data_IF_431275979764
#
_entry.id   IF_431275979764
#
_cell.length_a   1.000
_cell.length_b   1.000
_cell.length_c   1.000
_cell.angle_alpha   90.00
_cell.angle_beta   90.00
_cell.angle_gamma   90.00
#
_symmetry.space_group_name_H-M   'P 1'
#
loop_
_entity.id
_entity.type
_entity.pdbx_description
1 polymer ?
#
# COMPACT_ATOMS: atom_id res chain seq x y z
N UNK A 1 -36.65 -2.50 40.90
CA UNK A 1 -34.89 -1.51 40.16
C UNK A 1 -34.37 -2.19 41.09
N UNK A 2 -33.79 -3.69 40.18
CA UNK A 2 -32.38 -4.40 40.81
C UNK A 2 -31.59 -4.34 39.77
N UNK A 3 -30.42 -3.60 39.58
CA UNK A 3 -29.28 -3.47 38.87
C UNK A 3 -28.09 -4.24 39.45
N UNK A 4 -26.70 -4.56 39.19
CA UNK A 4 -25.86 -5.77 39.51
C UNK A 4 -26.27 -6.78 38.90
N UNK A 5 -25.11 -7.79 38.78
CA UNK A 5 -24.15 -7.42 37.71
C UNK A 5 -23.20 -8.77 37.16
N UNK A 6 -23.29 -8.25 35.92
CA UNK A 6 -22.44 -9.89 35.13
C UNK A 6 -20.85 -9.82 35.51
N UNK A 7 -20.40 -10.62 36.15
CA UNK A 7 -19.35 -11.04 35.93
C UNK A 7 -18.61 -12.32 35.38
N UNK A 8 -17.86 -11.60 34.52
CA UNK A 8 -16.78 -12.43 33.31
C UNK A 8 -15.34 -12.68 34.67
N UNK A 9 -15.06 -14.41 34.79
CA UNK A 9 -13.43 -13.90 35.52
C UNK A 9 -13.13 -15.48 34.40
N UNK A 10 -12.08 -15.45 33.70
CA UNK A 10 -11.35 -16.59 33.24
C UNK A 10 -9.63 -16.12 33.77
N UNK A 11 -8.74 -16.98 34.23
CA UNK A 11 -7.38 -16.69 33.78
C UNK A 11 -6.83 -18.45 33.91
N UNK A 12 -5.82 -17.94 33.04
CA UNK A 12 -4.65 -19.12 32.88
C UNK A 12 -3.85 -20.21 33.07
N UNK A 13 -3.26 -20.11 31.75
CA UNK A 13 -1.85 -20.68 31.81
C UNK A 13 -1.56 -21.81 31.57
N UNK A 14 -0.72 -22.78 30.41
CA UNK A 14 -0.09 -23.76 31.06
C UNK A 14 1.22 -23.56 29.58
N UNK A 15 2.54 -23.47 29.66
CA UNK A 15 3.48 -23.37 28.99
C UNK A 15 4.07 -24.59 28.92
N UNK A 16 5.18 -24.65 27.50
CA UNK A 16 6.34 -25.62 27.63
C UNK A 16 5.93 -27.06 26.92
N UNK A 17 6.86 -26.78 25.83
CA UNK A 17 7.79 -27.80 26.13
C UNK A 17 8.66 -27.63 24.09
N UNK A 18 9.92 -27.25 24.75
CA UNK A 18 11.23 -27.67 23.35
C UNK A 18 11.39 -29.19 23.11
N UNK A 19 11.36 -29.25 21.49
CA UNK A 19 12.51 -30.38 21.53
C UNK A 19 13.12 -29.83 19.68
N UNK A 20 14.53 -30.71 20.05
CA UNK A 20 15.87 -29.95 19.04
C UNK A 20 16.23 -30.96 18.74
N UNK A 21 17.18 -31.11 17.26
CA UNK A 21 17.84 -32.34 16.99
C UNK A 21 18.01 -31.56 15.26
N UNK A 22 19.34 -31.80 14.94
CA UNK A 22 20.71 -32.48 14.58
C UNK A 22 20.62 -33.49 13.33
N UNK A 23 21.14 -33.75 12.33
CA UNK A 23 22.09 -32.95 11.61
C UNK A 23 22.36 -33.43 10.42
N UNK A 24 23.31 -32.88 9.52
CA UNK A 24 23.66 -33.42 7.95
C UNK A 24 24.33 -32.64 7.59
N UNK A 25 25.84 -32.91 7.89
CA UNK A 25 26.93 -32.55 6.59
C UNK A 25 27.01 -33.02 5.38
N UNK A 26 27.68 -32.33 4.25
CA UNK A 26 28.10 -32.48 3.30
C UNK A 26 29.15 -31.58 2.45
N UNK A 27 30.65 -32.10 3.40
CA UNK A 27 31.25 -31.29 2.62
C UNK A 27 31.68 -32.11 1.46
N UNK A 28 31.69 -31.50 0.19
CA UNK A 28 32.71 -31.75 -0.84
C UNK A 28 33.07 -30.65 -1.33
N UNK A 29 35.07 -30.86 -1.71
CA UNK A 29 35.90 -29.96 -1.82
C UNK A 29 36.20 -29.77 -3.25
N UNK A 30 36.85 -28.76 -3.17
CA UNK A 30 37.83 -27.84 -3.53
C UNK A 30 38.16 -28.58 -5.53
N UNK A 31 38.22 -27.27 -6.50
CA UNK A 31 39.48 -26.81 -7.25
C UNK A 31 38.50 -26.76 -8.44
N UNK A 32 39.06 -25.12 -9.26
CA UNK A 32 40.25 -25.03 -9.29
C UNK A 32 39.71 -23.05 -9.92
N UNK A 33 40.69 -22.49 -9.86
CA UNK A 33 41.08 -21.12 -10.30
C UNK A 33 41.29 -20.78 -11.49
N UNK A 34 40.64 -19.70 -12.30
CA UNK A 34 41.23 -19.17 -13.64
C UNK A 34 40.72 -17.51 -13.60
N UNK A 35 41.91 -17.02 -13.49
CA UNK A 35 41.70 -15.23 -13.88
C UNK A 35 41.45 -15.12 -15.13
N UNK A 36 40.36 -14.26 -15.49
CA UNK A 36 40.53 -12.89 -16.59
C UNK A 36 40.37 -11.68 -16.52
N UNK A 37 41.60 -11.02 -15.94
CA UNK A 37 41.20 -9.41 -15.69
C UNK A 37 40.71 -8.99 -17.19
N UNK A 38 40.18 -8.40 -17.11
CA UNK A 38 40.18 -7.15 -18.25
C UNK A 38 39.27 -6.13 -17.90
N UNK A 39 39.95 -4.87 -17.58
CA UNK A 39 38.99 -3.99 -17.56
C UNK A 39 38.46 -2.98 -17.65
N UNK A 40 37.46 -2.54 -17.17
CA UNK A 40 36.06 -1.85 -18.15
C UNK A 40 36.12 -0.68 -16.70
N UNK A 41 36.49 0.47 -17.26
CA UNK A 41 35.73 1.65 -16.78
C UNK A 41 34.32 1.59 -16.24
N UNK A 42 34.43 1.70 -15.33
CA UNK A 42 32.87 1.99 -15.01
C UNK A 42 32.50 3.27 -15.18
N UNK A 43 31.87 4.05 -15.85
CA UNK A 43 31.39 5.02 -15.79
C UNK A 43 30.13 4.55 -16.74
N UNK A 44 28.89 4.39 -16.02
CA UNK A 44 27.65 4.52 -17.23
C UNK A 44 27.07 5.90 -16.97
N UNK A 45 27.29 6.37 -18.36
CA UNK A 45 26.97 7.82 -19.12
C UNK A 45 24.73 7.77 -18.03
N UNK A 46 24.95 8.98 -17.28
CA UNK A 46 23.40 9.53 -17.43
C UNK A 46 23.40 9.89 -19.02
N UNK A 47 23.01 9.19 -19.56
CA UNK A 47 22.64 9.20 -20.70
C UNK A 47 20.93 8.99 -20.93
N UNK A 48 19.57 9.08 -20.37
CA UNK A 48 18.45 9.04 -20.94
C UNK A 48 17.88 9.41 -22.10
N UNK A 49 18.58 9.39 -23.26
CA UNK A 49 17.78 9.69 -24.67
C UNK A 49 16.93 9.24 -24.42
N UNK A 50 15.75 9.66 -24.49
CA UNK A 50 14.09 9.51 -24.43
C UNK A 50 13.88 9.49 -26.01
N UNK A 51 13.92 8.34 -26.30
CA UNK A 51 13.66 7.64 -27.61
C UNK A 51 11.65 7.61 -27.71
N UNK A 52 11.56 8.31 -29.10
CA UNK A 52 10.25 8.10 -29.52
C UNK A 52 9.74 6.62 -29.39
N UNK A 53 8.48 6.94 -28.47
CA UNK A 53 7.37 5.28 -27.95
C UNK A 53 7.51 5.10 -26.25
N UNK A 54 7.91 6.18 -25.80
CA UNK A 54 7.46 6.53 -24.15
C UNK A 54 6.34 6.48 -24.02
N UNK A 55 5.17 5.68 -23.16
CA UNK A 55 4.21 5.70 -22.46
C UNK A 55 3.57 7.44 -22.13
N UNK A 56 2.22 7.34 -22.34
CA UNK A 56 1.53 9.05 -22.03
C UNK A 56 2.17 9.28 -20.60
N UNK A 57 2.70 10.22 -20.79
CA UNK A 57 3.34 11.11 -19.25
C UNK A 57 2.02 10.97 -18.21
N UNK A 58 2.90 10.18 -17.24
CA UNK A 58 1.25 9.78 -16.16
C UNK A 58 1.40 8.41 -16.17
N UNK A 59 1.37 7.42 -17.21
CA UNK A 59 1.45 6.44 -17.25
C UNK A 59 2.25 5.48 -16.13
N UNK A 60 3.26 5.62 -15.49
CA UNK A 60 3.89 4.75 -14.43
C UNK A 60 3.22 5.24 -13.31
N UNK A 61 2.72 6.34 -13.24
CA UNK A 61 1.68 7.03 -11.94
C UNK A 61 0.78 6.14 -11.73
N UNK A 62 0.20 6.10 -12.68
CA UNK A 62 -1.40 5.37 -12.99
C UNK A 62 -1.44 4.02 -12.63
N UNK A 63 0.00 3.46 -13.11
CA UNK A 63 0.09 2.10 -13.34
C UNK A 63 0.83 1.49 -11.50
N UNK A 64 1.20 2.33 -10.99
CA UNK A 64 1.75 2.49 -9.04
C UNK A 64 0.14 2.86 -8.67
N UNK A 65 -0.62 3.82 -8.90
CA UNK A 65 -1.79 4.39 -8.21
C UNK A 65 -2.75 2.58 -8.51
N UNK A 66 -2.72 2.10 -9.68
CA UNK A 66 -3.91 0.82 -9.95
C UNK A 66 -3.55 -0.41 -8.37
N UNK A 67 -2.05 -0.12 -8.26
CA UNK A 67 -1.64 -1.08 -7.57
C UNK A 67 -1.68 -1.08 -6.26
N UNK A 68 -1.28 0.13 -6.10
CA UNK A 68 -1.65 0.94 -4.73
C UNK A 68 -3.45 0.61 -4.14
N UNK A 69 -4.41 0.86 -5.25
CA UNK A 69 -5.62 0.76 -5.27
C UNK A 69 -5.95 -0.82 -4.85
N UNK A 70 -5.33 -1.42 -5.25
CA UNK A 70 -5.69 -3.07 -5.25
C UNK A 70 -4.93 -3.72 -3.30
N UNK A 71 -3.88 -3.11 -3.55
CA UNK A 71 -3.26 -3.54 -1.82
C UNK A 71 -4.14 -3.19 -0.75
N UNK A 72 -4.54 -1.71 -0.91
CA UNK A 72 -5.41 -1.15 -0.07
C UNK A 72 -6.76 -1.35 -0.02
N UNK A 73 -7.48 -1.68 -1.13
CA UNK A 73 -8.92 -2.69 -1.60
C UNK A 73 -8.59 -4.27 -0.77
N UNK A 74 -7.36 -4.94 -0.40
CA UNK A 74 -7.03 -6.72 -0.26
C UNK A 74 -7.58 -6.09 0.98
N UNK A 75 -6.26 -5.11 1.75
CA UNK A 75 -6.45 -5.10 3.19
C UNK A 75 -8.02 -4.63 3.74
N UNK A 76 -8.48 -3.62 3.38
CA UNK A 76 -10.13 -3.47 3.80
C UNK A 76 -10.43 -4.41 3.49
N UNK A 77 -11.12 -5.16 2.52
CA UNK A 77 -11.69 -6.39 2.29
C UNK A 77 -11.76 -7.18 3.45
N UNK A 78 -10.34 -7.36 4.12
CA UNK A 78 -10.00 -8.11 5.22
C UNK A 78 -10.02 -7.56 6.29
N UNK A 79 -10.36 -6.14 6.26
CA UNK A 79 -10.79 -5.35 7.73
C UNK A 79 -11.99 -5.22 8.20
N UNK A 80 -12.74 -5.41 6.95
CA UNK A 80 -14.24 -5.44 7.32
C UNK A 80 -14.64 -7.31 7.62
N UNK A 81 -14.18 -8.06 7.38
CA UNK A 81 -14.26 -9.53 7.82
C UNK A 81 -14.08 -9.52 8.88
N UNK A 82 -14.61 -9.80 9.83
CA UNK A 82 -14.82 -9.58 11.59
C UNK A 82 -14.03 -10.79 12.21
N UNK A 83 -14.30 -12.28 10.61
CA UNK A 83 -13.65 -13.34 11.27
C UNK A 83 -12.30 -13.36 11.12
N UNK A 84 -11.52 -12.71 10.62
CA UNK A 84 -10.06 -12.37 9.99
C UNK A 84 -9.44 -11.62 11.18
N UNK A 85 -8.22 -12.23 11.70
CA UNK A 85 -7.83 -11.54 12.52
C UNK A 85 -6.49 -10.85 12.24
N UNK A 86 -6.16 -9.38 12.54
CA UNK A 86 -5.29 -8.63 11.70
C UNK A 86 -4.04 -8.35 12.86
N UNK A 87 -2.96 -9.57 12.85
CA UNK A 87 -1.81 -9.20 13.80
C UNK A 87 -1.14 -7.97 13.60
N UNK A 88 -0.32 -7.88 14.88
CA UNK A 88 0.37 -6.70 15.00
C UNK A 88 1.13 -6.16 13.98
N UNK A 89 1.99 -6.67 13.28
CA UNK A 89 2.74 -6.90 12.08
C UNK A 89 2.17 -6.09 11.18
N UNK A 90 0.56 -6.65 10.78
CA UNK A 90 -0.25 -6.34 9.80
C UNK A 90 -0.58 -5.05 9.82
N UNK A 91 -0.87 -5.03 11.58
CA UNK A 91 -1.35 -3.29 12.05
C UNK A 91 -0.08 -2.61 11.40
N UNK A 92 1.27 -2.80 12.19
CA UNK A 92 2.34 -1.70 11.96
C UNK A 92 2.58 -2.01 10.35
N UNK A 93 2.58 -2.60 9.36
CA UNK A 93 2.71 -2.70 7.87
C UNK A 93 1.78 -1.93 7.15
N UNK A 94 0.42 -1.69 8.10
CA UNK A 94 -0.37 -0.23 7.11
C UNK A 94 -0.25 0.85 7.51
N UNK A 95 0.50 0.58 8.73
CA UNK A 95 0.68 2.55 9.48
C UNK A 95 2.04 3.14 8.35
N UNK A 96 3.32 1.72 8.11
CA UNK A 96 3.80 2.81 6.94
C UNK A 96 3.26 2.42 5.50
N UNK A 97 2.59 1.62 5.09
CA UNK A 97 1.76 1.68 3.84
C UNK A 97 1.30 2.91 3.29
N UNK A 98 0.09 3.57 4.83
CA UNK A 98 -0.51 4.60 4.71
C UNK A 98 0.57 6.10 4.02
N UNK A 99 1.39 6.17 4.91
CA UNK A 99 2.57 6.74 4.01
C UNK A 99 2.73 6.24 2.62
N UNK A 100 2.95 5.51 1.82
CA UNK A 100 3.09 5.50 0.51
C UNK A 100 1.61 5.51 -0.48
N UNK A 101 0.43 5.51 0.26
CA UNK A 101 -1.14 5.62 0.75
C UNK A 101 -0.65 7.33 0.00
N UNK A 102 -0.21 8.28 0.86
CA UNK A 102 -0.58 9.71 0.87
C UNK A 102 -0.09 9.83 0.15
N UNK A 103 1.31 9.45 -0.44
CA UNK A 103 1.91 10.21 -1.73
C UNK A 103 1.18 9.91 -3.23
N UNK A 104 0.49 8.75 -3.44
CA UNK A 104 -0.47 8.53 -4.37
C UNK A 104 -1.35 9.85 -4.75
N UNK A 105 -1.74 11.08 -3.45
CA UNK A 105 -2.74 12.27 -3.66
C UNK A 105 -1.70 13.16 -4.89
N UNK A 106 -0.05 13.10 -4.70
CA UNK A 106 0.59 13.88 -5.58
C UNK A 106 0.62 13.01 -7.09
N UNK A 107 -0.06 11.85 -7.57
CA UNK A 107 0.22 11.18 -8.39
C UNK A 107 -0.88 11.51 -8.77
N UNK A 108 -2.18 11.18 -8.05
CA UNK A 108 -3.40 12.09 -8.64
C UNK A 108 -3.51 12.83 -9.28
N UNK A 109 -2.48 14.55 -9.35
CA UNK A 109 -2.29 15.48 -9.53
C UNK A 109 -1.64 15.62 -10.62
N UNK A 110 -0.42 14.57 -10.79
CA UNK A 110 0.35 14.59 -12.09
C UNK A 110 -0.21 13.69 -13.08
N UNK A 111 -1.35 12.57 -12.83
CA UNK A 111 -1.81 11.80 -13.57
C UNK A 111 -2.99 13.15 -14.56
N UNK A 112 -3.64 13.65 -13.90
CA UNK A 112 -3.81 14.88 -14.96
C UNK A 112 -3.65 16.53 -15.35
N UNK A 113 -2.08 16.25 -15.69
CA UNK A 113 -1.75 17.96 -15.81
C UNK A 113 -1.74 18.11 -16.80
N UNK A 114 -2.31 17.12 -17.91
CA UNK A 114 -2.63 17.03 -19.48
C UNK A 114 -3.96 17.27 -19.85
N UNK A 115 -4.59 17.22 -18.72
CA UNK A 115 -6.43 17.15 -19.14
C UNK A 115 -6.82 18.28 -19.27
N UNK A 116 -8.17 18.88 -19.33
CA UNK A 116 -8.91 20.06 -19.00
C UNK A 116 -8.91 20.96 -17.62
N UNK A 117 -9.26 22.39 -17.92
CA UNK A 117 -8.56 22.49 -16.26
C UNK A 117 -9.79 22.34 -15.15
N UNK A 118 -11.11 21.72 -15.65
CA UNK A 118 -12.36 21.69 -14.87
C UNK A 118 -11.74 20.09 -14.06
N UNK A 119 -11.31 19.12 -15.10
CA UNK A 119 -10.50 17.76 -14.58
C UNK A 119 -9.68 18.09 -13.75
N UNK A 120 -8.25 18.97 -13.98
CA UNK A 120 -7.38 19.23 -13.30
C UNK A 120 -7.59 20.19 -11.90
N UNK A 121 -8.87 20.76 -11.65
CA UNK A 121 -9.25 21.13 -10.65
C UNK A 121 -10.02 20.10 -9.68
N UNK A 122 -10.88 18.95 -10.18
CA UNK A 122 -11.49 18.27 -9.58
C UNK A 122 -10.80 17.13 -8.90
N UNK A 123 -9.58 16.42 -9.41
CA UNK A 123 -8.66 15.89 -9.25
C UNK A 123 -7.71 16.79 -7.76
N UNK A 124 -7.69 17.74 -8.27
CA UNK A 124 -6.81 18.61 -6.75
C UNK A 124 -7.77 18.53 -5.54
N UNK A 125 -9.24 18.72 -5.58
CA UNK A 125 -9.47 18.53 -4.76
C UNK A 125 -10.00 17.14 -4.35
N UNK A 126 -10.09 16.10 -4.83
CA UNK A 126 -10.31 14.58 -4.51
C UNK A 126 -8.23 14.24 -4.09
N UNK A 127 -7.32 15.05 -4.34
CA UNK A 127 -6.64 14.51 -3.90
C UNK A 127 -6.00 14.95 -2.53
N UNK A 128 -6.51 15.85 -2.64
CA UNK A 128 -6.34 17.12 -0.99
C UNK A 128 -7.46 16.08 0.12
N UNK A 129 -8.89 15.75 -0.04
CA UNK A 129 -9.81 15.06 0.50
C UNK A 129 -9.00 13.56 0.91
N UNK A 130 -8.47 12.60 -0.10
CA UNK A 130 -7.60 11.73 -0.18
C UNK A 130 -6.85 11.85 0.85
N UNK A 131 -5.64 12.85 0.52
CA UNK A 131 -4.69 13.02 1.72
C UNK A 131 -4.77 13.25 3.21
N UNK A 132 -5.89 13.95 2.98
CA UNK A 132 -6.86 14.22 4.65
C UNK A 132 -7.48 13.19 5.19
N UNK A 133 -7.67 12.24 4.76
CA UNK A 133 -8.51 10.87 4.98
C UNK A 133 -7.27 10.25 5.16
N UNK A 134 -6.02 10.03 4.37
CA UNK A 134 -5.70 9.01 4.82
C UNK A 134 -4.61 9.72 5.99
N UNK A 135 -3.94 10.90 6.02
CA UNK A 135 -3.43 11.13 7.30
C UNK A 135 -4.72 10.97 8.37
N UNK A 136 -5.66 11.41 8.19
CA UNK A 136 -6.84 11.09 9.38
C UNK A 136 -6.96 10.13 10.02
N UNK A 137 -6.25 8.89 9.35
CA UNK A 137 -5.87 7.17 9.66
C UNK A 137 -5.11 6.69 10.29
N UNK A 138 -3.48 7.70 10.49
CA UNK A 138 -2.55 7.36 10.86
C UNK A 138 -2.37 6.55 12.56
N UNK A 139 -3.22 7.48 13.05
CA UNK A 139 -3.76 7.20 14.38
C UNK A 139 -5.03 6.23 14.88
N UNK A 140 -5.82 6.34 14.43
CA UNK A 140 -6.81 4.63 14.46
C UNK A 140 -5.91 3.59 14.18
N UNK A 141 -4.79 3.59 12.91
CA UNK A 141 -4.27 2.17 12.53
C UNK A 141 -3.23 1.94 13.49
N UNK A 142 -2.14 3.08 14.36
CA UNK A 142 -1.61 2.79 15.18
C UNK A 142 -2.38 2.50 16.41
N UNK A 143 -3.80 2.64 16.48
CA UNK A 143 -4.22 2.38 18.25
C UNK A 143 -5.09 0.88 17.80
N UNK A 144 -5.25 0.17 16.51
CA UNK A 144 -5.84 -0.63 15.94
C UNK A 144 -7.34 -0.66 16.29
N UNK A 145 -7.86 0.78 16.48
CA UNK A 145 -9.12 1.09 15.59
C UNK A 145 -10.03 0.67 14.50
N UNK A 146 -9.81 -0.84 14.60
CA UNK A 146 -10.49 -1.57 13.23
C UNK A 146 -12.21 -0.30 12.94
N UNK A 147 -13.37 -0.01 13.67
CA UNK A 147 -14.24 0.59 13.25
C UNK A 147 -13.65 1.91 12.62
N UNK A 148 -12.97 2.76 13.05
CA UNK A 148 -12.31 3.81 12.64
C UNK A 148 -11.79 3.89 11.53
N UNK A 149 -10.80 2.65 11.14
CA UNK A 149 -9.99 2.93 9.99
C UNK A 149 -10.48 1.73 8.85
N UNK A 150 -11.73 1.35 9.15
CA UNK A 150 -13.10 0.55 8.02
C UNK A 150 -13.53 2.12 7.44
N UNK A 151 -13.89 2.87 7.93
CA UNK A 151 -14.58 4.02 7.71
C UNK A 151 -13.44 5.02 7.25
N UNK A 152 -12.35 5.06 7.27
CA UNK A 152 -11.05 5.92 6.65
C UNK A 152 -11.16 5.28 5.42
N UNK A 153 -11.07 3.57 5.20
CA UNK A 153 -11.05 3.11 4.44
C UNK A 153 -12.08 2.89 3.13
N UNK A 154 -13.18 2.95 3.44
CA UNK A 154 -14.24 3.42 2.81
C UNK A 154 -13.82 4.72 2.17
N UNK A 155 -13.73 5.91 2.58
CA UNK A 155 -14.03 7.12 2.46
C UNK A 155 -12.54 7.68 1.20
N UNK A 156 -11.35 6.33 1.46
CA UNK A 156 -10.64 6.78 1.02
C UNK A 156 -10.51 6.01 -0.84
N UNK A 157 -10.82 4.71 -0.55
CA UNK A 157 -11.43 3.72 -1.48
C UNK A 157 -12.61 4.44 -2.94
N UNK A 158 -13.25 5.21 -2.37
CA UNK A 158 -14.43 6.05 -2.96
C UNK A 158 -13.56 7.02 -3.79
N UNK A 159 -12.77 7.86 -3.16
CA UNK A 159 -12.07 8.72 -3.66
C UNK A 159 -11.41 8.12 -4.48
N UNK A 160 -10.61 7.27 -4.33
CA UNK A 160 -9.63 6.95 -5.28
C UNK A 160 -10.33 6.63 -6.93
N UNK A 161 -12.06 6.21 -6.13
CA UNK A 161 -12.85 5.63 -7.62
C UNK A 161 -12.95 6.67 -8.80
N UNK A 162 -13.53 7.52 -7.57
CA UNK A 162 -14.37 8.96 -8.07
C UNK A 162 -13.07 9.53 -8.82
N UNK A 163 -11.84 9.47 -8.61
CA UNK A 163 -10.33 10.36 -9.35
C UNK A 163 -10.10 8.90 -10.57
N UNK A 164 -10.36 7.30 -10.94
CA UNK A 164 -10.57 6.68 -12.17
C UNK A 164 -11.35 7.21 -12.64
N UNK A 165 -12.99 7.27 -12.28
CA UNK A 165 -14.05 7.84 -13.16
C UNK A 165 -13.82 9.05 -13.49
N UNK A 166 -12.98 10.11 -12.93
CA UNK A 166 -12.94 11.38 -13.68
C UNK A 166 -11.54 10.96 -14.80
N UNK A 167 -11.20 10.22 -15.22
CA UNK A 167 -10.07 9.94 -15.88
C UNK A 167 -10.80 8.99 -17.17
N UNK A 168 -11.95 8.35 -16.74
CA UNK A 168 -12.77 7.97 -18.09
C UNK A 168 -13.38 9.46 -18.58
N UNK A 169 -12.99 9.30 -20.14
CA UNK A 169 -14.11 10.30 -21.24
C UNK A 169 -15.23 9.31 -21.61
N UNK A 170 -16.34 9.42 -20.56
CA UNK A 170 -17.42 9.09 -21.06
C UNK A 170 -18.23 10.35 -21.78
N UNK A 171 -18.13 10.66 -22.86
CA UNK A 171 -19.51 11.70 -23.86
C UNK A 171 -20.75 11.36 -23.21
N UNK A 172 -21.21 12.34 -22.46
CA UNK A 172 -22.69 11.74 -22.10
C UNK A 172 -23.27 11.94 -23.41
N UNK A 173 -23.38 11.35 -24.12
CA UNK A 173 -24.14 11.47 -25.64
C UNK A 173 -24.53 9.84 -26.19
N UNK A 174 -24.96 9.16 -25.61
CA UNK A 174 -26.37 8.59 -26.97
C UNK A 174 -27.72 8.53 -26.75
#
# INVERSE_FOLDING_TARGET
MVWMMKTTFFPSLLFALVLNGAEGLAVVTRSQVLRASLGATLTPLISNARNEGDLPDGAFQFDRFIKVQSEWNRFGSRLKDESQVIDAKEWEAVGLFLRKLYDEGEDMIFITQNLDKTKQNAAKEIATRFRSSVKGADKPVREQDRPVVIYAYNETSALMRSFLELLQDVPDEL
#
